data_IF_636215647668
#
_entry.id   IF_636215647668
#
_cell.length_a   1.000
_cell.length_b   1.000
_cell.length_c   1.000
_cell.angle_alpha   90.00
_cell.angle_beta   90.00
_cell.angle_gamma   90.00
#
_symmetry.space_group_name_H-M   'P 1'
#
loop_
_entity.id
_entity.type
_entity.pdbx_description
1 polymer ?
#
# COMPACT_ATOMS: atom_id res chain seq x y z
N UNK A 1 5.22 -1.03 23.45
CA UNK A 1 4.11 -0.03 23.61
C UNK A 1 3.45 0.85 22.85
N UNK A 2 2.37 0.88 23.08
CA UNK A 2 1.43 1.26 21.53
C UNK A 2 1.33 2.91 22.06
N UNK A 3 1.03 4.01 20.91
CA UNK A 3 0.24 5.06 20.79
C UNK A 3 -0.75 5.39 20.17
N UNK A 4 -1.88 6.18 19.82
CA UNK A 4 -2.75 6.33 19.22
C UNK A 4 -2.99 7.98 18.84
N UNK A 5 -3.24 7.88 17.78
CA UNK A 5 -3.76 9.34 17.39
C UNK A 5 -5.33 9.69 16.42
N UNK A 6 -6.17 10.60 16.99
CA UNK A 6 -6.86 10.81 16.01
C UNK A 6 -7.44 12.20 15.62
N UNK A 7 -7.63 12.15 14.25
CA UNK A 7 -8.07 13.48 13.94
C UNK A 7 -10.24 13.38 13.55
N UNK A 8 -10.22 14.45 14.15
CA UNK A 8 -11.83 13.99 13.79
C UNK A 8 -12.44 15.10 12.94
N UNK A 9 -13.91 14.99 12.36
CA UNK A 9 -14.35 15.85 11.05
C UNK A 9 -12.93 16.48 10.55
N UNK A 10 -12.13 15.35 9.60
CA UNK A 10 -11.54 15.66 8.34
C UNK A 10 -12.52 16.22 7.34
N UNK A 11 -12.36 17.24 6.69
CA UNK A 11 -13.16 17.54 5.61
C UNK A 11 -12.67 17.14 4.16
N UNK A 12 -13.20 15.20 4.14
CA UNK A 12 -12.37 14.54 3.41
C UNK A 12 -13.72 13.63 3.50
N UNK A 13 -14.05 12.73 2.16
CA UNK A 13 -15.04 11.45 2.11
C UNK A 13 -14.15 10.45 2.74
N UNK A 14 -14.28 9.48 3.48
CA UNK A 14 -14.22 8.32 4.07
C UNK A 14 -13.32 7.40 3.10
N UNK A 15 -14.44 7.26 1.88
CA UNK A 15 -13.88 6.29 0.67
C UNK A 15 -12.94 7.03 0.29
N UNK A 16 -12.61 8.04 0.30
CA UNK A 16 -11.69 8.61 -0.28
C UNK A 16 -10.03 8.93 0.75
N UNK A 17 -10.40 8.71 1.69
CA UNK A 17 -9.26 8.77 2.84
C UNK A 17 -9.01 6.79 2.59
N UNK A 18 -9.51 6.02 2.53
CA UNK A 18 -9.26 4.64 2.88
C UNK A 18 -8.23 3.90 2.08
N UNK A 19 -8.54 4.63 0.22
CA UNK A 19 -7.55 3.99 -0.30
C UNK A 19 -5.84 4.51 0.14
N UNK A 20 -5.78 5.49 0.62
CA UNK A 20 -4.29 6.11 0.90
C UNK A 20 -4.39 4.87 2.08
N UNK A 21 -5.04 5.43 3.45
CA UNK A 21 -4.93 4.19 4.72
C UNK A 21 -4.53 2.96 4.53
N UNK A 22 -5.10 2.20 3.32
CA UNK A 22 -4.92 0.46 3.58
C UNK A 22 -3.74 0.70 2.78
N UNK A 23 -2.93 1.41 1.95
CA UNK A 23 -1.78 0.98 1.88
C UNK A 23 -0.54 1.61 2.59
N UNK A 24 -0.43 2.26 4.03
CA UNK A 24 0.26 2.22 5.26
C UNK A 24 0.08 1.32 6.41
N UNK A 25 -1.39 0.62 6.25
CA UNK A 25 -1.46 -0.53 7.44
C UNK A 25 -0.69 -1.85 7.32
N UNK A 26 -0.08 -1.83 8.53
CA UNK A 26 1.02 -3.13 9.07
C UNK A 26 2.03 -2.86 8.57
N UNK A 27 2.50 -1.68 7.81
CA UNK A 27 4.30 -1.00 7.54
C UNK A 27 4.64 -0.22 8.41
N UNK A 28 5.82 -0.70 8.45
CA UNK A 28 6.86 0.43 9.26
C UNK A 28 6.75 1.80 8.92
N UNK A 29 7.02 2.50 9.92
CA UNK A 29 6.41 4.30 10.56
C UNK A 29 7.30 4.74 8.96
N UNK A 30 8.84 4.58 8.63
CA UNK A 30 9.45 5.13 8.30
C UNK A 30 8.66 5.10 6.35
N UNK A 31 8.70 3.59 5.93
CA UNK A 31 8.01 3.34 4.86
C UNK A 31 6.45 4.09 4.74
N UNK A 32 5.96 4.01 5.85
CA UNK A 32 4.38 4.87 5.75
C UNK A 32 4.82 6.21 5.50
N UNK A 33 5.68 6.66 6.05
CA UNK A 33 6.24 7.85 5.83
C UNK A 33 6.53 8.39 4.14
N UNK A 34 7.54 7.64 3.64
CA UNK A 34 7.62 7.72 2.45
C UNK A 34 6.47 7.50 1.59
N UNK A 35 5.95 6.36 1.71
CA UNK A 35 4.06 6.40 0.74
C UNK A 35 3.36 7.43 0.79
N UNK A 36 3.06 8.52 2.31
CA UNK A 36 2.45 9.43 2.14
C UNK A 36 2.87 10.42 1.60
N UNK A 37 4.56 10.52 1.47
CA UNK A 37 5.04 11.93 1.12
C UNK A 37 4.99 11.76 -0.69
N UNK A 38 5.28 10.67 -1.66
CA UNK A 38 4.59 10.80 -2.18
C UNK A 38 3.31 10.40 -3.32
N UNK A 39 2.83 10.18 -2.18
CA UNK A 39 1.17 9.84 -2.87
C UNK A 39 0.62 11.69 -2.97
N UNK A 40 0.03 11.39 -4.41
CA UNK A 40 -0.33 12.70 -5.08
C UNK A 40 -2.11 12.65 -4.28
N UNK A 41 -2.07 11.74 -3.57
CA UNK A 41 -3.69 12.08 -3.06
C UNK A 41 -3.37 13.44 -1.86
N UNK A 42 -4.74 14.13 -1.98
CA UNK A 42 -4.54 14.82 -1.03
C UNK A 42 -5.24 14.37 0.77
N UNK A 43 -5.73 13.41 0.59
CA UNK A 43 -5.72 12.57 1.89
C UNK A 43 -4.53 12.28 2.40
N UNK A 44 -3.44 11.50 1.67
CA UNK A 44 -2.17 11.90 2.38
C UNK A 44 -1.52 12.72 2.71
N UNK A 45 -1.95 13.94 3.13
CA UNK A 45 -1.26 15.33 4.19
C UNK A 45 -1.69 15.12 5.08
N UNK A 46 -3.49 14.92 5.12
CA UNK A 46 -3.84 14.47 6.35
C UNK A 46 -3.56 13.51 7.12
N UNK A 47 -3.41 12.40 6.55
CA UNK A 47 -3.10 11.01 7.06
C UNK A 47 -1.77 10.97 7.74
N UNK A 48 -0.50 11.68 7.64
CA UNK A 48 0.65 12.40 7.56
C UNK A 48 0.56 12.90 8.96
N UNK A 49 -0.10 14.07 8.55
CA UNK A 49 -0.21 15.02 9.95
C UNK A 49 -0.55 13.69 11.13
N UNK A 50 -1.43 12.84 10.72
CA UNK A 50 -2.41 11.93 12.49
C UNK A 50 -0.76 10.98 12.51
N UNK A 51 -0.59 10.63 11.51
CA UNK A 51 0.81 9.64 11.65
C UNK A 51 2.28 10.54 12.54
N UNK A 52 2.04 11.56 12.42
CA UNK A 52 3.41 12.30 13.25
C UNK A 52 2.86 12.44 14.10
N UNK A 53 1.81 13.02 15.08
CA UNK A 53 0.97 12.92 16.15
C UNK A 53 1.40 11.84 16.80
N UNK A 54 0.68 10.40 16.36
CA UNK A 54 0.84 9.06 17.34
C UNK A 54 2.47 8.95 17.27
N UNK A 55 3.23 9.16 16.40
CA UNK A 55 5.21 8.88 16.61
C UNK A 55 5.02 10.28 17.89
N UNK A 56 4.88 10.95 17.99
CA UNK A 56 5.15 12.40 19.22
C UNK A 56 4.58 11.32 20.57
N UNK A 57 3.48 10.98 20.35
CA UNK A 57 2.61 10.58 21.18
C UNK A 57 3.44 8.80 21.91
N UNK A 58 3.92 7.99 21.04
CA UNK A 58 4.47 6.94 21.33
C UNK A 58 6.17 7.64 22.31
N UNK A 59 6.94 8.68 21.40
CA UNK A 59 8.23 9.33 22.15
C UNK A 59 7.46 9.89 23.32
N UNK A 60 6.56 11.10 23.18
CA UNK A 60 6.39 11.49 24.87
C UNK A 60 6.00 10.18 25.90
N UNK A 61 5.19 9.10 25.74
CA UNK A 61 4.91 7.59 26.40
C UNK A 61 6.44 7.18 27.07
N UNK A 62 6.99 6.98 25.90
CA UNK A 62 8.41 6.84 26.21
C UNK A 62 9.20 7.07 27.42
N UNK A 63 9.39 8.68 26.62
CA UNK A 63 9.97 9.40 27.52
C UNK A 63 8.90 9.58 29.32
N UNK A 64 8.10 9.45 29.28
CA UNK A 64 7.41 9.31 30.71
C UNK A 64 7.43 8.25 31.43
N UNK A 65 7.36 6.96 30.03
CA UNK A 65 8.12 5.88 30.98
C UNK A 65 9.56 4.99 31.17
N UNK A 66 10.40 6.06 31.15
CA UNK A 66 11.98 6.13 31.08
C UNK A 66 12.13 4.82 30.21
N UNK A 67 11.71 4.27 29.12
CA UNK A 67 11.98 3.10 28.33
C UNK A 67 12.50 3.85 26.67
N UNK A 68 13.57 3.52 26.16
CA UNK A 68 14.35 3.45 24.91
C UNK A 68 13.36 3.04 24.18
N UNK A 69 12.91 4.36 23.00
CA UNK A 69 11.96 4.16 22.05
C UNK A 69 13.09 4.65 20.51
N UNK A 70 12.88 3.47 19.60
CA UNK A 70 13.65 3.11 18.19
C UNK A 70 11.82 3.76 17.48
N UNK A 71 12.38 5.24 16.50
CA UNK A 71 11.06 5.26 16.21
C UNK A 71 11.26 4.36 15.27
N UNK A 72 12.81 3.98 14.31
CA UNK A 72 12.50 3.56 13.20
C UNK A 72 12.09 1.91 13.15
N UNK A 73 12.11 1.60 14.52
CA UNK A 73 11.29 0.07 14.86
C UNK A 73 9.78 0.35 15.16
N UNK A 74 9.22 1.48 14.99
CA UNK A 74 7.74 1.56 14.96
C UNK A 74 6.85 1.18 13.92
N UNK A 75 6.02 0.11 14.41
CA UNK A 75 4.83 -0.18 12.85
C UNK A 75 3.55 0.11 13.19
N UNK A 76 2.87 0.49 11.93
CA UNK A 76 1.25 0.99 12.15
C UNK A 76 0.61 -0.68 12.29
N UNK A 77 0.42 -0.56 13.50
CA UNK A 77 -0.70 -1.49 13.69
C UNK A 77 -2.34 -1.50 13.10
N UNK A 78 -2.87 -0.53 13.77
CA UNK A 78 -4.16 0.03 13.44
C UNK A 78 -4.21 1.36 12.54
N UNK A 79 -4.75 0.97 11.33
CA UNK A 79 -5.13 2.45 11.07
C UNK A 79 -6.90 1.91 10.03
N UNK A 80 -7.59 3.36 10.83
CA UNK A 80 -9.02 2.98 10.01
C UNK A 80 -9.47 4.59 10.02
N UNK A 81 -10.43 4.43 9.10
CA UNK A 81 -11.27 6.04 8.81
C UNK A 81 -12.91 5.48 9.07
N UNK A 82 -13.75 6.43 9.81
CA UNK A 82 -14.76 6.17 9.97
C UNK A 82 -15.46 7.30 9.17
N UNK A 83 -16.80 7.04 8.99
CA UNK A 83 -17.46 8.39 8.19
C UNK A 83 -17.56 9.12 9.61
N UNK A 84 -17.74 10.76 9.38
CA UNK A 84 -18.29 11.23 9.79
C UNK A 84 -19.22 12.08 9.49
N UNK A 85 -19.96 13.40 10.29
CA UNK A 85 -21.25 14.26 9.97
C UNK A 85 -21.12 14.46 8.66
N UNK A 86 -22.40 14.28 7.95
CA UNK A 86 -22.28 15.02 6.83
C UNK A 86 -23.12 16.28 6.63
N UNK A 87 -22.21 17.29 6.02
CA UNK A 87 -23.10 19.01 5.72
C UNK A 87 -24.05 19.12 4.59
N UNK A 88 -25.00 18.83 4.55
CA UNK A 88 -26.21 19.39 3.58
C UNK A 88 -25.64 20.30 2.84
N UNK A 89 -25.81 20.63 1.39
CA UNK A 89 -25.64 22.21 0.95
C UNK A 89 -26.66 21.98 -0.41
N UNK A 90 -26.73 23.01 -0.89
CA UNK A 90 -27.80 23.15 -1.76
C UNK A 90 -27.17 23.63 -2.91
N UNK A 91 -27.11 23.50 -4.28
CA UNK A 91 -26.69 24.55 -5.49
C UNK A 91 -28.16 24.79 -6.40
N UNK A 92 -28.28 25.81 -7.19
CA UNK A 92 -29.26 25.62 -8.09
C UNK A 92 -29.07 24.94 -9.33
N UNK A 93 -30.19 24.87 -9.35
CA UNK A 93 -30.54 23.98 -10.72
C UNK A 93 -31.86 24.35 -11.29
N UNK A 94 -31.95 23.80 -12.87
CA UNK A 94 -33.05 24.63 -14.15
C UNK A 94 -34.04 24.78 -13.36
N UNK A 95 -34.86 25.09 -13.64
CA UNK A 95 -36.60 25.74 -13.54
C UNK A 95 -36.90 26.20 -11.65
N UNK A 96 -35.85 26.43 -11.28
CA UNK A 96 -36.03 27.09 -10.11
C UNK A 96 -35.68 25.68 -8.78
N UNK A 97 -35.70 24.24 -8.77
CA UNK A 97 -34.88 23.74 -8.83
C UNK A 97 -34.35 23.95 -7.37
N UNK A 98 -33.49 22.77 -7.01
CA UNK A 98 -32.09 22.56 -5.94
C UNK A 98 -31.41 21.43 -5.94
N UNK A 99 -30.48 21.23 -6.45
CA UNK A 99 -29.68 20.40 -6.06
C UNK A 99 -28.94 19.71 -4.93
N UNK A 100 -29.43 18.84 -3.84
CA UNK A 100 -28.37 18.70 -2.63
C UNK A 100 -27.11 18.37 -2.94
N UNK A 101 -25.78 18.76 -2.16
CA UNK A 101 -24.72 18.65 -2.23
C UNK A 101 -24.38 17.58 -0.42
N UNK A 102 -23.96 16.57 -0.67
CA UNK A 102 -23.49 16.11 0.69
C UNK A 102 -21.57 16.28 0.56
N UNK A 103 -21.58 17.80 1.68
CA UNK A 103 -19.88 17.56 2.17
C UNK A 103 -19.48 16.69 3.30
N UNK A 104 -19.03 15.47 2.47
CA UNK A 104 -18.90 14.27 3.82
C UNK A 104 -17.43 15.09 4.45
N UNK A 105 -17.59 14.15 5.68
CA UNK A 105 -16.60 14.28 7.07
C UNK A 105 -15.97 12.96 7.11
N UNK A 106 -14.76 12.85 7.60
CA UNK A 106 -14.33 11.96 8.14
C UNK A 106 -13.49 11.71 9.51
N UNK A 107 -13.38 10.33 10.27
CA UNK A 107 -12.75 10.70 11.05
C UNK A 107 -11.47 9.66 10.88
N UNK A 108 -10.25 10.11 11.03
CA UNK A 108 -9.09 9.34 11.01
C UNK A 108 -8.45 8.87 12.39
N UNK A 109 -8.51 7.70 12.69
CA UNK A 109 -7.50 6.75 13.62
C UNK A 109 -6.55 5.85 13.37
N UNK A 110 -5.41 6.25 13.82
CA UNK A 110 -4.25 5.44 13.89
C UNK A 110 -3.33 5.28 14.88
N UNK A 111 -2.97 3.84 15.35
CA UNK A 111 -2.18 3.32 16.66
C UNK A 111 -1.00 2.76 15.84
N UNK A 112 0.09 2.81 16.20
CA UNK A 112 1.55 3.22 16.35
C UNK A 112 1.79 1.97 17.15
N UNK A 113 2.57 0.65 16.93
CA UNK A 113 3.31 -0.07 17.98
C UNK A 113 4.52 -0.19 17.55
N UNK A 114 5.39 -0.24 18.91
CA UNK A 114 6.70 -0.61 18.63
C UNK A 114 6.77 -2.17 19.06
N UNK A 115 7.16 -3.05 18.23
CA UNK A 115 7.91 -4.23 17.93
C UNK A 115 8.94 -4.41 18.83
N UNK A 116 8.64 -4.80 20.61
CA UNK A 116 10.01 -5.44 20.78
C UNK A 116 10.34 -6.72 19.95
N UNK A 117 11.72 -6.51 19.33
CA UNK A 117 12.06 -7.16 18.05
C UNK A 117 10.88 -7.78 16.98
N UNK A 118 11.68 -7.55 16.09
CA UNK A 118 11.05 -8.05 14.68
C UNK A 118 10.78 -9.51 14.99
N UNK A 119 9.92 -10.10 14.89
CA UNK A 119 9.36 -11.66 14.52
C UNK A 119 9.73 -11.89 13.39
N UNK A 120 10.84 -11.94 12.83
CA UNK A 120 10.97 -12.15 11.47
C UNK A 120 10.29 -12.71 11.13
N UNK A 121 9.23 -11.49 9.81
CA UNK A 121 8.71 -12.37 8.99
C UNK A 121 9.13 -13.80 8.20
N UNK A 122 8.70 -15.04 8.35
CA UNK A 122 8.95 -16.15 7.82
C UNK A 122 9.18 -15.91 6.52
N UNK A 123 10.65 -15.55 5.90
CA UNK A 123 10.61 -15.66 4.77
C UNK A 123 9.98 -16.13 3.77
N UNK A 124 9.19 -15.74 3.22
CA UNK A 124 8.32 -16.30 2.05
C UNK A 124 10.28 -17.41 1.20
N UNK A 125 9.45 -18.77 1.48
CA UNK A 125 10.54 -20.19 0.60
C UNK A 125 11.12 -19.64 -0.44
N UNK A 126 12.39 -19.22 -0.60
CA UNK A 126 12.72 -19.14 -1.93
C UNK A 126 12.45 -20.13 -2.65
N UNK A 127 11.66 -19.54 -3.78
CA UNK A 127 10.94 -20.10 -5.21
C UNK A 127 12.32 -21.39 -5.26
N UNK A 128 12.19 -22.52 -4.72
CA UNK A 128 12.62 -23.59 -5.34
C UNK A 128 13.50 -23.64 -7.05
N UNK A 129 14.77 -23.13 -6.99
CA UNK A 129 15.43 -23.11 -8.26
C UNK A 129 15.22 -24.92 -8.93
N UNK A 130 14.37 -24.47 -9.82
CA UNK A 130 14.39 -25.82 -10.19
C UNK A 130 15.38 -26.53 -10.93
N UNK A 131 15.97 -27.59 -10.23
CA UNK A 131 16.99 -28.07 -10.82
C UNK A 131 16.67 -28.87 -12.26
N UNK A 132 17.36 -28.13 -12.72
CA UNK A 132 17.51 -29.29 -14.21
C UNK A 132 18.62 -30.10 -14.25
N UNK A 133 18.16 -31.45 -13.12
CA UNK A 133 19.00 -32.63 -13.14
C UNK A 133 18.97 -32.86 -14.97
N UNK A 134 20.03 -32.72 -15.55
CA UNK A 134 20.95 -33.48 -16.38
C UNK A 134 20.77 -34.75 -16.67
N UNK A 135 20.19 -35.32 -17.47
CA UNK A 135 19.95 -36.46 -17.65
C UNK A 135 20.94 -36.61 -19.40
N UNK A 136 22.33 -36.90 -19.27
CA UNK A 136 23.35 -36.87 -20.34
C UNK A 136 23.41 -38.65 -20.94
N UNK A 137 23.28 -38.78 -22.29
CA UNK A 137 23.89 -39.54 -22.95
C UNK A 137 22.93 -40.50 -23.75
N UNK A 138 22.56 -41.19 -24.79
CA UNK A 138 23.64 -41.89 -25.26
C UNK A 138 23.09 -41.98 -26.95
N UNK A 139 24.08 -42.01 -27.74
CA UNK A 139 24.17 -42.58 -29.14
C UNK A 139 23.61 -42.19 -29.63
N UNK A 140 24.01 -41.90 -31.00
CA UNK A 140 24.57 -42.63 -32.49
C UNK A 140 24.48 -43.02 -33.22
N UNK A 141 24.51 -42.58 -34.55
CA UNK A 141 24.84 -43.42 -35.66
C UNK A 141 23.70 -43.23 -36.50
N UNK A 142 23.71 -43.11 -37.42
CA UNK A 142 23.29 -43.42 -38.54
C UNK A 142 22.02 -43.06 -39.71
N UNK A 143 22.37 -42.48 -40.67
CA UNK A 143 22.34 -42.51 -42.22
C UNK A 143 21.61 -41.03 -42.95
N UNK A 144 22.48 -40.92 -43.78
CA UNK A 144 23.00 -40.41 -44.95
C UNK A 144 21.36 -40.13 -46.08
N UNK A 145 21.46 -39.48 -46.73
CA UNK A 145 20.95 -39.47 -48.12
C UNK A 145 19.75 -39.46 -48.37
N UNK A 146 19.18 -38.24 -49.25
CA UNK A 146 19.08 -38.02 -49.92
C UNK A 146 18.40 -36.72 -50.78
N UNK A 147 19.18 -35.85 -51.25
CA UNK A 147 19.00 -35.44 -52.27
C UNK A 147 17.42 -34.68 -52.45
N UNK A 148 17.69 -33.30 -53.09
CA UNK A 148 17.42 -32.85 -54.67
C UNK A 148 15.92 -32.00 -54.69
N UNK A 149 15.83 -31.32 -54.66
CA UNK A 149 15.25 -30.68 -55.78
C UNK A 149 14.24 -30.24 -56.15
N UNK A 150 13.81 -29.07 -56.64
CA UNK A 150 13.89 -28.10 -57.45
C UNK A 150 12.15 -27.03 -57.47
N UNK A 151 12.01 -26.11 -57.63
CA UNK A 151 12.24 -25.13 -58.69
C UNK A 151 10.59 -24.78 -58.82
N UNK A 152 9.87 -24.15 -58.81
CA UNK A 152 9.75 -22.67 -59.28
C UNK A 152 8.13 -22.02 -58.98
N UNK A 153 8.41 -20.91 -58.82
CA UNK A 153 8.11 -19.85 -59.71
C UNK A 153 6.81 -19.68 -59.92
N UNK A 154 6.30 -18.64 -59.55
CA UNK A 154 5.18 -17.69 -60.49
C UNK A 154 4.38 -17.37 -59.58
N UNK A 155 4.20 -15.77 -59.64
CA UNK A 155 3.93 -14.43 -60.44
C UNK A 155 2.17 -14.22 -60.43
N UNK A 156 1.65 -13.19 -60.00
CA UNK A 156 0.55 -12.44 -60.44
C UNK A 156 -0.75 -12.78 -60.31
N UNK A 157 -1.59 -12.17 -58.98
CA UNK A 157 -2.02 -10.57 -59.94
C UNK A 157 -2.19 -9.65 -58.61
#
# INVERSE_FOLDING_TARGET
>A
MEARAIQRTVRQSARKMRLVIDQIRGRAVPEAYAILRFSKKHAAQQIHKVLKSAVANAEQRAQQQNVPLDVDALHVRYAVVNEGPTLKRFTSAAMGRATPIKKRTSHVEIQVFAADQPKAKPAAPPAAAAAKSKTKQKAAAAGAKTARAKTTKRKKA
#
